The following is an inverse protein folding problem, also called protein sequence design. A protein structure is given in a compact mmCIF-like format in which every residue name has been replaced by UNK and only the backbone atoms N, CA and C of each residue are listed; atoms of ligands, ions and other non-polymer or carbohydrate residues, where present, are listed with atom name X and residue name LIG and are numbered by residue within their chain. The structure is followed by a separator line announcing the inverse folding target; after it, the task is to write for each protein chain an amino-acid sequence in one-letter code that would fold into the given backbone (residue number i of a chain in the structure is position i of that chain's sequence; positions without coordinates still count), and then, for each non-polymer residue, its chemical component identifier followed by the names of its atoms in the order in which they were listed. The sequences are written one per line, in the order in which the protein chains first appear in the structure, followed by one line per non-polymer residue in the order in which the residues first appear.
data_IF_207121151321
#
_entry.id   IF_207121151321
#
_cell.length_a   1.000
_cell.length_b   1.000
_cell.length_c   1.000
_cell.angle_alpha   90.00
_cell.angle_beta   90.00
_cell.angle_gamma   90.00
#
_symmetry.space_group_name_H-M   'P 1'
#
loop_
_entity.id
_entity.type
_entity.pdbx_description
1 polymer ?
#
# COMPACT_ATOMS: atom_id res chain seq x y z
N UNK A 1 -39.08 -46.41 -25.01
CA UNK A 1 -37.48 -45.97 -25.47
C UNK A 1 -38.43 -44.33 -24.53
N UNK A 2 -37.83 -44.21 -23.46
CA UNK A 2 -37.93 -42.81 -23.34
C UNK A 2 -36.35 -42.44 -22.19
N UNK A 3 -35.51 -41.60 -23.38
CA UNK A 3 -34.67 -41.17 -23.15
C UNK A 3 -34.03 -40.26 -22.08
N UNK A 4 -33.59 -40.40 -21.09
CA UNK A 4 -33.27 -39.60 -19.75
C UNK A 4 -31.68 -38.51 -20.52
N UNK A 5 -32.35 -37.87 -20.22
CA UNK A 5 -30.97 -36.15 -20.39
C UNK A 5 -30.65 -36.36 -19.35
N UNK A 6 -29.31 -36.56 -18.79
CA UNK A 6 -28.46 -36.08 -18.26
C UNK A 6 -27.69 -34.87 -18.17
N UNK A 7 -28.18 -33.75 -17.60
CA UNK A 7 -27.56 -32.13 -17.87
C UNK A 7 -26.35 -32.42 -16.34
N UNK A 8 -24.95 -32.74 -17.20
CA UNK A 8 -24.25 -32.56 -16.64
C UNK A 8 -23.92 -30.86 -15.67
N UNK A 9 -23.98 -30.84 -14.74
CA UNK A 9 -24.06 -29.45 -13.88
C UNK A 9 -22.41 -29.21 -14.08
N UNK A 10 -21.52 -28.65 -14.98
CA UNK A 10 -20.54 -28.19 -14.83
C UNK A 10 -20.28 -27.19 -13.74
N UNK A 11 -19.95 -27.65 -12.48
CA UNK A 11 -19.35 -26.58 -11.64
C UNK A 11 -18.01 -25.94 -11.96
N UNK A 12 -17.90 -24.30 -12.39
CA UNK A 12 -16.86 -24.08 -12.13
C UNK A 12 -16.63 -23.46 -10.91
N UNK A 13 -15.73 -24.14 -10.32
CA UNK A 13 -15.19 -23.79 -8.79
C UNK A 13 -14.21 -22.99 -9.02
N UNK A 14 -14.26 -21.45 -9.29
CA UNK A 14 -13.62 -20.08 -8.89
C UNK A 14 -12.38 -20.36 -8.32
N UNK A 15 -11.13 -20.96 -8.38
CA UNK A 15 -9.83 -21.34 -7.43
C UNK A 15 -9.89 -19.74 -7.31
N UNK A 16 -10.03 -19.42 -6.05
CA UNK A 16 -9.80 -18.07 -5.62
C UNK A 16 -8.05 -18.26 -5.30
N UNK A 17 -7.38 -17.84 -5.96
CA UNK A 17 -5.81 -17.38 -5.40
C UNK A 17 -6.00 -16.45 -4.71
N UNK A 18 -5.38 -17.05 -3.84
CA UNK A 18 -4.58 -16.23 -2.25
C UNK A 18 -4.47 -14.69 -2.28
N UNK A 19 -4.70 -13.73 -2.06
CA UNK A 19 -4.48 -12.15 -2.82
C UNK A 19 -3.09 -12.43 -1.88
N UNK A 20 -2.20 -12.23 -2.99
CA UNK A 20 -0.70 -11.55 -2.54
C UNK A 20 -0.80 -10.83 -1.72
N UNK A 21 -0.67 -10.75 -0.76
CA UNK A 21 0.03 -9.29 -0.31
C UNK A 21 0.99 -8.55 -0.95
N UNK A 22 1.13 -6.64 -1.84
CA UNK A 22 1.85 -6.55 -2.04
C UNK A 22 3.14 -6.41 -1.65
N UNK A 23 4.41 -7.72 -1.46
CA UNK A 23 5.89 -7.31 -0.87
C UNK A 23 6.33 -5.86 -0.89
N UNK A 24 5.96 -5.34 -0.30
CA UNK A 24 6.76 -3.81 -0.11
C UNK A 24 8.17 -3.87 1.09
N UNK A 25 9.17 -3.79 0.65
CA UNK A 25 10.37 -3.67 1.34
C UNK A 25 10.41 -1.95 2.18
N UNK A 26 10.89 -2.17 3.44
CA UNK A 26 10.75 -1.36 4.48
C UNK A 26 10.33 0.51 4.04
N UNK A 27 10.95 0.52 3.10
CA UNK A 27 11.41 2.10 3.02
C UNK A 27 10.05 2.34 1.72
N UNK A 28 9.66 1.75 1.26
CA UNK A 28 8.15 1.42 0.54
C UNK A 28 7.14 1.37 1.66
N UNK A 29 7.22 0.40 2.57
CA UNK A 29 6.14 0.38 3.57
C UNK A 29 6.27 2.19 4.22
N UNK A 30 7.09 2.60 4.72
CA UNK A 30 7.69 4.23 5.42
C UNK A 30 6.88 5.00 4.19
N UNK A 31 6.90 4.99 2.76
CA UNK A 31 6.26 5.75 1.46
C UNK A 31 4.92 5.66 1.35
N UNK A 32 4.38 4.64 1.85
CA UNK A 32 2.73 3.98 2.33
C UNK A 32 2.31 5.07 3.29
N UNK A 33 2.75 4.62 4.75
CA UNK A 33 2.67 5.46 6.23
C UNK A 33 2.57 6.81 5.41
N UNK A 34 3.53 7.34 4.87
CA UNK A 34 3.69 8.65 4.58
C UNK A 34 2.43 9.52 3.70
N UNK A 35 2.31 8.43 2.67
CA UNK A 35 0.96 8.68 1.55
C UNK A 35 -0.37 8.58 3.03
N UNK A 36 -0.59 8.08 3.86
CA UNK A 36 -1.60 7.41 4.87
C UNK A 36 -1.45 9.30 5.82
N UNK A 37 -0.88 9.78 5.86
CA UNK A 37 -0.46 11.34 6.86
C UNK A 37 -0.82 11.89 6.17
N UNK A 38 -0.52 12.30 4.60
CA UNK A 38 -0.40 13.15 4.33
C UNK A 38 -2.60 13.30 3.72
N UNK A 39 -3.00 11.93 3.40
CA UNK A 39 -4.37 11.55 3.09
C UNK A 39 -4.65 12.32 4.25
N UNK A 40 -4.98 11.93 5.80
CA UNK A 40 -5.27 12.44 7.02
C UNK A 40 -5.21 13.78 6.93
N UNK A 41 -4.11 15.09 6.76
CA UNK A 41 -3.56 16.19 6.95
C UNK A 41 -4.96 16.53 5.66
N UNK A 42 -4.80 16.13 4.65
CA UNK A 42 -6.11 16.60 3.58
C UNK A 42 -7.29 16.26 3.91
N UNK A 43 -7.40 15.22 4.91
CA UNK A 43 -8.59 14.86 5.61
C UNK A 43 -9.48 16.31 6.35
N UNK A 44 -8.34 16.36 7.16
CA UNK A 44 -8.71 17.82 7.93
C UNK A 44 -9.20 18.88 7.47
N UNK A 45 -8.14 19.26 6.59
CA UNK A 45 -8.45 20.13 6.14
C UNK A 45 -9.36 20.59 5.10
N UNK A 46 -10.05 19.91 4.18
CA UNK A 46 -11.48 19.56 3.65
C UNK A 46 -12.34 19.71 4.29
N UNK A 47 -12.49 18.85 5.25
CA UNK A 47 -13.60 19.14 6.41
C UNK A 47 -13.64 20.58 7.17
N UNK A 48 -12.80 20.93 7.41
CA UNK A 48 -12.64 22.39 7.93
C UNK A 48 -13.64 23.40 6.71
N UNK A 49 -13.56 23.08 5.79
CA UNK A 49 -13.81 24.01 4.33
C UNK A 49 -15.55 23.72 4.00
N UNK A 50 -15.81 21.83 4.02
CA UNK A 50 -16.64 20.97 3.37
C UNK A 50 -17.48 20.09 4.31
N UNK A 51 -17.18 21.06 5.59
CA UNK A 51 -17.91 20.23 6.82
C UNK A 51 -17.77 18.83 7.55
N UNK A 52 -17.67 18.76 8.36
CA UNK A 52 -17.41 17.15 8.85
C UNK A 52 -17.99 15.97 8.58
N UNK A 53 -18.89 15.69 7.90
CA UNK A 53 -19.52 14.66 7.45
C UNK A 53 -18.56 14.37 5.76
N UNK A 54 -17.95 15.35 5.32
CA UNK A 54 -17.33 14.53 3.90
C UNK A 54 -16.25 13.61 4.09
N UNK A 55 -16.50 12.24 3.08
CA UNK A 55 -15.78 11.28 3.18
C UNK A 55 -14.76 11.20 2.19
N UNK A 56 -14.19 12.12 1.49
CA UNK A 56 -13.69 12.12 0.12
C UNK A 56 -12.31 11.55 -0.03
N UNK A 57 -11.58 12.07 1.43
CA UNK A 57 -10.18 11.37 1.38
C UNK A 57 -9.92 10.27 2.35
N UNK A 58 -11.25 9.83 3.32
CA UNK A 58 -11.47 8.94 3.81
C UNK A 58 -11.46 7.79 2.51
N UNK A 59 -12.05 7.32 1.39
CA UNK A 59 -12.24 7.03 0.45
C UNK A 59 -11.58 6.40 0.03
N UNK A 60 -10.71 7.47 -0.42
CA UNK A 60 -9.08 7.63 -0.85
C UNK A 60 -8.13 6.38 0.06
N UNK A 61 -8.41 6.84 1.13
CA UNK A 61 -7.30 5.98 2.11
C UNK A 61 -7.89 4.48 2.26
N UNK A 62 -9.35 4.36 2.24
CA UNK A 62 -9.70 2.25 1.72
C UNK A 62 -8.98 2.27 0.52
N UNK A 63 -9.03 3.15 -0.50
CA UNK A 63 -8.84 2.81 -1.88
C UNK A 63 -7.49 2.32 -1.48
N UNK A 64 -6.60 2.40 -0.92
CA UNK A 64 -4.96 2.63 -0.25
C UNK A 64 -5.14 0.86 0.18
N UNK A 65 -5.64 1.15 1.06
CA UNK A 65 -5.66 -0.24 1.49
C UNK A 65 -6.06 -1.78 1.24
N UNK A 66 -6.96 -1.22 0.05
CA UNK A 66 -7.22 -2.48 -0.44
C UNK A 66 -6.63 -2.80 -1.59
N UNK A 67 -6.00 -1.96 -2.24
CA UNK A 67 -4.60 -1.94 -3.38
C UNK A 67 -3.78 -2.69 -3.09
N UNK A 68 -3.12 -2.38 -1.34
CA UNK A 68 -2.07 -2.40 -1.08
C UNK A 68 -1.99 -3.37 -0.16
N UNK A 69 -3.45 -4.65 0.01
CA UNK A 69 -4.02 -5.33 0.63
C UNK A 69 -3.13 -5.59 1.78
N UNK A 70 -2.65 -4.75 3.19
CA UNK A 70 -1.36 -4.80 3.92
C UNK A 70 -1.72 -6.07 5.27
N UNK A 71 -0.28 -6.69 5.04
CA UNK A 71 -0.84 -7.44 6.67
C UNK A 71 -1.31 -6.46 7.78
N UNK A 72 -1.52 -7.35 9.08
CA UNK A 72 -2.23 -6.69 10.58
C UNK A 72 -1.34 -5.73 10.20
N UNK A 73 -0.34 -5.93 10.73
CA UNK A 73 0.85 -4.52 11.39
C UNK A 73 0.92 -3.46 10.44
N UNK A 74 0.79 -3.63 9.03
CA UNK A 74 1.38 -2.46 8.02
C UNK A 74 -0.53 -2.05 8.56
N UNK A 75 -1.26 -2.53 8.40
CA UNK A 75 -2.91 -1.74 8.05
C UNK A 75 -2.62 -1.30 9.44
N UNK A 76 -2.77 -1.52 10.48
CA UNK A 76 -2.68 -0.12 11.52
C UNK A 76 -1.79 0.59 11.85
N UNK A 77 -0.48 0.60 11.09
CA UNK A 77 0.38 1.47 11.44
C UNK A 77 -0.39 2.49 10.11
N UNK A 78 -1.03 2.24 8.78
CA UNK A 78 -1.51 3.05 8.09
C UNK A 78 -2.61 3.53 8.79
N UNK A 79 -3.68 3.43 9.47
CA UNK A 79 -4.95 3.71 10.12
C UNK A 79 -3.69 5.08 11.08
N UNK A 80 -2.89 4.40 12.46
CA UNK A 80 -2.53 5.21 12.80
C UNK A 80 -1.38 6.74 12.10
N UNK A 81 -1.43 6.60 11.09
CA UNK A 81 -0.55 7.46 10.08
C UNK A 81 -1.93 8.55 9.60
N UNK A 82 -2.76 8.15 9.09
CA UNK A 82 -3.66 8.95 8.40
C UNK A 82 -4.22 9.91 10.10
N UNK A 83 -4.90 8.86 11.14
CA UNK A 83 -5.13 9.79 12.45
C UNK A 83 -4.30 10.43 12.57
N UNK A 84 -2.78 10.32 12.82
CA UNK A 84 -2.51 11.52 13.25
C UNK A 84 -2.09 12.63 12.43
N UNK A 85 -1.91 12.40 11.05
CA UNK A 85 -2.31 13.68 10.00
C UNK A 85 -3.29 14.40 9.92
N UNK A 86 -4.31 13.61 10.29
CA UNK A 86 -5.63 14.73 10.49
C UNK A 86 -5.99 15.10 11.81
N UNK A 87 -5.12 14.63 12.60
CA UNK A 87 -4.84 15.31 14.35
C UNK A 87 -4.29 16.53 14.24
N UNK A 88 -3.36 16.46 13.87
CA UNK A 88 -2.38 17.45 13.15
C UNK A 88 -2.79 18.86 12.69
N UNK A 89 -3.47 18.60 11.27
CA UNK A 89 -3.85 19.48 10.97
C UNK A 89 -5.21 20.38 11.15
N UNK A 90 -6.23 19.52 12.00
CA UNK A 90 -7.42 20.01 13.07
C UNK A 90 -6.91 20.63 13.96
N UNK A 91 -5.82 20.25 14.31
CA UNK A 91 -5.17 21.50 15.65
C UNK A 91 -4.42 22.59 15.01
N UNK A 92 -4.37 22.52 14.00
CA UNK A 92 -3.82 23.92 13.60
C UNK A 92 -4.88 25.10 12.59
N UNK A 93 -5.91 23.88 12.05
CA UNK A 93 -7.01 24.45 11.65
C UNK A 93 -8.44 24.14 11.49
N UNK A 94 -8.62 24.86 12.83
CA UNK A 94 -10.11 24.03 13.62
C UNK A 94 -11.51 24.83 12.51
N UNK A 95 -10.74 25.75 11.55
CA UNK A 95 -12.45 26.09 10.49
C UNK A 95 -11.68 26.52 9.51
N UNK A 96 -12.11 26.72 7.97
CA UNK A 96 -12.12 26.83 7.00
C UNK A 96 -11.53 28.56 6.72
N UNK A 97 -10.34 28.86 6.46
CA UNK A 97 -9.36 30.15 6.34
C UNK A 97 -8.75 29.89 5.22
N UNK A 98 -8.29 31.17 4.85
CA UNK A 98 -7.43 31.26 3.27
C UNK A 98 -6.23 30.38 3.82
N UNK A 99 -5.71 30.23 5.00
CA UNK A 99 -4.37 28.92 5.31
C UNK A 99 -4.93 28.04 5.08
N UNK A 100 -5.99 27.93 5.61
CA UNK A 100 -6.20 26.04 5.87
C UNK A 100 -6.30 25.43 4.07
N UNK A 101 -6.47 26.30 2.99
CA UNK A 101 -7.37 26.57 1.43
C UNK A 101 -4.97 26.31 0.95
N UNK A 102 -4.42 27.02 1.53
CA UNK A 102 -2.62 26.98 0.98
C UNK A 102 -2.28 25.67 1.43
N UNK A 103 -2.49 25.31 2.98
CA UNK A 103 -1.60 24.04 3.20
C UNK A 103 -3.02 22.80 2.96
N UNK A 104 -3.88 22.86 1.95
CA UNK A 104 -4.61 21.88 1.89
C UNK A 104 -3.75 21.78 -0.14
N UNK A 105 -3.86 22.61 -0.95
CA UNK A 105 -2.84 22.49 -1.84
C UNK A 105 -1.38 21.89 -1.47
N UNK A 106 -1.08 22.37 -0.42
CA UNK A 106 0.25 21.83 -0.50
C UNK A 106 0.16 20.20 0.27
N UNK A 107 -0.46 19.86 0.87
CA UNK A 107 -1.02 18.69 1.35
C UNK A 107 -1.14 17.94 0.00
N UNK A 108 -1.96 18.55 -1.08
CA UNK A 108 -1.95 17.69 -2.07
C UNK A 108 -0.89 17.47 -2.77
N UNK A 109 0.31 18.51 -3.09
CA UNK A 109 1.17 18.09 -3.83
C UNK A 109 2.37 17.42 -3.21
N UNK A 110 2.31 17.48 -1.98
CA UNK A 110 3.48 15.79 -1.43
C UNK A 110 2.61 14.80 -1.26
N UNK A 111 1.67 14.92 -1.20
CA UNK A 111 0.74 13.80 -1.49
C UNK A 111 0.95 12.70 -2.77
N UNK A 112 1.14 13.81 -4.07
CA UNK A 112 1.29 13.65 -5.53
C UNK A 112 3.18 13.29 -5.74
N UNK A 113 3.77 13.84 -5.06
CA UNK A 113 5.24 13.75 -5.22
C UNK A 113 5.48 12.40 -4.44
N UNK A 114 5.00 11.87 -3.38
CA UNK A 114 4.97 10.54 -2.68
C UNK A 114 4.78 8.93 -3.31
N UNK A 115 3.44 9.61 -3.92
CA UNK A 115 2.50 8.72 -4.71
C UNK A 115 3.83 8.36 -6.40
N UNK A 116 4.05 9.18 -6.91
CA UNK A 116 5.07 9.40 -7.76
C UNK A 116 6.22 8.86 -7.53
N UNK A 117 7.09 9.00 -6.09
CA UNK A 117 8.03 8.40 -6.01
C UNK A 117 7.97 7.08 -5.53
N UNK A 118 6.78 6.17 -4.68
CA UNK A 118 6.74 4.86 -4.93
C UNK A 118 6.06 4.18 -6.21
N UNK A 119 5.40 5.13 -6.81
CA UNK A 119 5.13 4.20 -8.28
C UNK A 119 6.91 4.02 -9.22
N UNK A 120 7.89 5.29 -9.14
CA UNK A 120 8.76 5.29 -9.64
C UNK A 120 9.63 4.14 -8.99
N UNK A 121 9.76 3.10 -8.13
CA UNK A 121 10.44 2.61 -7.26
C UNK A 121 9.79 1.51 -7.64
N UNK A 122 8.25 1.06 -7.49
CA UNK A 122 7.61 -0.35 -7.88
C UNK A 122 8.30 -0.50 -9.54
N UNK A 123 8.23 -0.01 -10.33
CA UNK A 123 8.53 -0.29 -11.29
C UNK A 123 9.76 -0.81 -11.49
N UNK A 124 11.11 -0.25 -10.85
CA UNK A 124 12.25 -0.48 -10.86
C UNK A 124 12.60 -1.82 -9.94
N UNK A 125 11.57 -2.19 -9.11
CA UNK A 125 11.81 -3.76 -8.48
C UNK A 125 10.56 -4.61 -8.94
N UNK A 126 10.43 -5.21 -10.31
CA UNK A 126 10.24 -5.80 -11.02
C UNK A 126 10.11 -7.21 -10.15
N UNK A 127 8.65 -8.11 -9.72
CA UNK A 127 8.93 -9.08 -9.12
C UNK A 127 9.77 -10.08 -9.63
N UNK A 128 9.76 -10.48 -10.78
CA UNK A 128 10.58 -11.56 -11.71
C UNK A 128 12.24 -11.06 -11.24
N UNK A 129 12.54 -9.95 -11.86
CA UNK A 129 13.72 -9.20 -11.13
C UNK A 129 14.49 -9.21 -9.89
N UNK A 130 13.30 -9.23 -8.87
CA UNK A 130 13.39 -9.28 -7.57
C UNK A 130 13.42 -11.16 -7.22
N UNK A 131 12.94 -12.04 -7.50
CA UNK A 131 12.85 -13.39 -7.78
C UNK A 131 14.44 -13.85 -8.08
N UNK A 132 14.43 -13.30 -9.29
CA UNK A 132 15.60 -13.77 -10.08
C UNK A 132 16.64 -13.16 -9.25
N UNK A 133 17.13 -11.85 -8.43
CA UNK A 133 18.30 -11.54 -7.66
C UNK A 133 18.33 -12.91 -6.10
N UNK A 134 17.30 -12.96 -5.96
CA UNK A 134 17.30 -13.81 -4.63
C UNK A 134 17.77 -14.81 -4.98
N UNK A 135 17.50 -15.80 -5.74
CA UNK A 135 17.88 -16.96 -6.11
C UNK A 135 19.60 -17.08 -6.31
N UNK A 136 20.15 -15.27 -7.10
CA UNK A 136 21.15 -15.35 -7.19
C UNK A 136 22.08 -15.43 -6.28
N UNK A 137 21.35 -14.93 -4.70
CA UNK A 137 22.27 -14.73 -3.77
C UNK A 137 22.06 -15.71 -2.79
N UNK A 138 21.34 -16.83 -3.01
CA UNK A 138 20.71 -18.32 -2.90
C UNK A 138 21.69 -18.87 -2.84
N UNK A 139 22.04 -18.76 -4.43
CA UNK A 139 22.80 -19.88 -4.92
C UNK A 139 24.67 -19.45 -5.03
N UNK A 140 24.78 -17.70 -4.79
CA UNK A 140 26.18 -17.30 -4.37
C UNK A 140 26.57 -18.11 -2.64
N UNK A 141 25.45 -18.29 -2.03
CA UNK A 141 25.72 -18.25 -0.43
C UNK A 141 25.78 -19.52 -0.56
N UNK A 142 25.37 -20.55 -1.28
CA UNK A 142 25.46 -22.53 -1.44
C UNK A 142 26.87 -22.39 -2.37
N UNK A 143 27.31 -21.63 -2.80
CA UNK A 143 28.43 -22.24 -3.43
C UNK A 143 29.80 -21.56 -2.50
N UNK A 144 29.20 -20.39 -1.83
CA UNK A 144 30.53 -20.07 -0.81
C UNK A 144 30.46 -21.07 0.27
N UNK A 145 29.51 -22.12 0.97
CA UNK A 145 28.86 -23.14 1.50
C UNK A 145 29.94 -24.32 0.98
N UNK A 146 29.81 -24.62 -0.10
CA UNK A 146 30.88 -25.67 -0.89
C UNK A 146 31.93 -25.54 -0.71
N UNK A 147 32.68 -24.40 -1.15
CA UNK A 147 34.22 -23.87 -0.73
C UNK A 147 34.52 -23.86 0.25
N UNK A 148 33.83 -23.38 1.41
CA UNK A 148 34.25 -23.74 2.96
C UNK A 148 34.05 -25.40 3.21
N UNK A 149 33.35 -26.09 2.84
CA UNK A 149 33.09 -27.25 3.07
C UNK A 149 34.62 -28.18 2.48
N UNK A 150 34.92 -27.77 1.11
CA UNK A 150 36.28 -28.64 0.51
C UNK A 150 37.51 -27.53 1.50
N UNK A 151 37.54 -26.63 1.56
CA UNK A 151 38.82 -26.01 2.45
C UNK A 151 38.95 -27.00 3.63
N UNK A 152 38.45 -27.59 4.38
CA UNK A 152 38.66 -28.28 5.66
C UNK A 152 39.33 -29.23 5.31
N UNK A 153 40.59 -29.67 6.05
CA UNK A 153 41.79 -30.67 6.16
C UNK A 153 41.19 -32.19 6.09
#
# INVERSE_FOLDING_TARGET
MRAAALILALSLSALALPAQAQERTPAQRQTLADIAYVLGESHALRQACEGAYDQYWRDRMMGVTDTEAPDAALDRRLKEAFNSGFASRRAEFPECSRASRIAEAAAARRGQALASSLASVSHRVDPREAEARRKALEMEAMEAMEEDLSLRP
#
